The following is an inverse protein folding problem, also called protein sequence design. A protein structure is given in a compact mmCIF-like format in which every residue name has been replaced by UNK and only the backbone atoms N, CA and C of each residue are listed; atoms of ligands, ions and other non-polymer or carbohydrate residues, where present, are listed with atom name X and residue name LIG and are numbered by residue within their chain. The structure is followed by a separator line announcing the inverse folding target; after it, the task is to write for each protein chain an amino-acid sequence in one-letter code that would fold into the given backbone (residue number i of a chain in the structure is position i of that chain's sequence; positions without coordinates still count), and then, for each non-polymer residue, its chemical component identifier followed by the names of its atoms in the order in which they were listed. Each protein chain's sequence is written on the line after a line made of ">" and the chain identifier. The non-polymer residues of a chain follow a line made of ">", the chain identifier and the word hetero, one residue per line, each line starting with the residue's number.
data_IF_759956229099
#
_entry.id   IF_759956229099
#
_cell.length_a   1.000
_cell.length_b   1.000
_cell.length_c   1.000
_cell.angle_alpha   90.00
_cell.angle_beta   90.00
_cell.angle_gamma   90.00
#
_symmetry.space_group_name_H-M   'P 1'
#
loop_
_entity.id
_entity.type
_entity.pdbx_description
1 polymer ?
#
# COMPACT_ATOMS: atom_id res chain seq x y z
N UNK A 1 9.39 16.20 -16.97
CA UNK A 1 9.10 15.00 -16.38
C UNK A 1 7.09 14.51 -15.37
N UNK A 2 6.29 14.14 -16.48
CA UNK A 2 5.22 13.52 -15.92
C UNK A 2 5.49 12.87 -14.50
N UNK A 3 4.40 12.82 -13.64
CA UNK A 3 4.11 12.41 -12.38
C UNK A 3 3.25 11.29 -12.38
N UNK A 4 3.49 10.26 -12.17
CA UNK A 4 2.23 9.32 -12.24
C UNK A 4 1.75 9.22 -11.44
N UNK A 5 0.42 9.47 -10.59
CA UNK A 5 -0.22 8.31 -9.75
C UNK A 5 -1.17 7.19 -10.37
N UNK A 6 -0.86 5.90 -8.80
CA UNK A 6 -1.61 4.50 -9.39
C UNK A 6 -2.65 4.52 -8.42
N UNK A 7 -3.74 4.31 -9.54
CA UNK A 7 -5.14 4.14 -8.60
C UNK A 7 -5.45 2.41 -8.81
N UNK A 8 -5.86 2.06 -7.98
CA UNK A 8 -6.70 0.55 -8.34
C UNK A 8 -7.81 0.07 -7.35
N UNK A 9 -8.81 -0.60 -7.87
CA UNK A 9 -10.18 -0.92 -7.52
C UNK A 9 -10.37 -2.51 -7.87
N UNK A 10 -9.69 -3.46 -6.95
CA UNK A 10 -10.01 -4.90 -7.18
C UNK A 10 -8.68 -5.52 -7.91
N UNK A 11 -8.99 -5.48 -9.66
CA UNK A 11 -8.39 -6.12 -10.58
C UNK A 11 -7.74 -5.08 -11.25
N UNK A 12 -8.57 -4.20 -11.38
CA UNK A 12 -8.59 -2.68 -12.51
C UNK A 12 -7.28 -2.27 -11.77
N UNK A 13 -6.28 -1.86 -12.71
CA UNK A 13 -5.22 -0.64 -12.46
C UNK A 13 -5.36 0.41 -13.71
N UNK A 14 -5.16 2.04 -12.72
CA UNK A 14 -5.49 3.10 -13.70
C UNK A 14 -4.17 4.03 -13.33
N UNK A 15 -3.60 5.02 -13.77
CA UNK A 15 -3.02 5.90 -13.71
C UNK A 15 -3.04 7.38 -13.67
N UNK A 16 -3.56 8.26 -13.14
CA UNK A 16 -3.44 9.87 -13.74
C UNK A 16 -2.02 10.80 -13.43
N UNK A 17 -1.84 11.11 -14.24
CA UNK A 17 -0.53 12.33 -14.38
C UNK A 17 -0.81 13.65 -12.77
N UNK A 18 -0.58 13.70 -12.14
CA UNK A 18 -0.46 14.57 -11.03
C UNK A 18 -0.37 15.95 -10.88
N UNK A 19 0.48 16.13 -12.46
CA UNK A 19 0.57 17.38 -12.90
C UNK A 19 -0.18 18.14 -13.78
N UNK A 20 -1.22 17.05 -14.17
CA UNK A 20 -2.24 17.76 -14.99
C UNK A 20 -3.19 18.85 -14.28
N UNK A 21 -3.75 19.73 -14.62
CA UNK A 21 -4.79 20.79 -13.99
C UNK A 21 -5.68 20.01 -13.82
N UNK A 22 -6.79 18.71 -14.37
CA UNK A 22 -7.13 18.12 -13.92
C UNK A 22 -7.52 17.10 -13.53
N UNK A 23 -6.29 17.05 -12.82
CA UNK A 23 -5.93 15.87 -11.95
C UNK A 23 -6.70 15.67 -10.77
N UNK A 24 -7.18 17.13 -9.93
CA UNK A 24 -8.00 17.00 -8.87
C UNK A 24 -9.23 16.76 -9.33
N UNK A 25 -10.00 16.61 -10.41
CA UNK A 25 -11.31 16.42 -10.30
C UNK A 25 -11.20 14.45 -11.16
N UNK A 26 -10.25 14.28 -11.74
CA UNK A 26 -9.96 13.27 -12.28
C UNK A 26 -10.17 11.95 -10.94
N UNK A 27 -8.95 12.55 -10.08
CA UNK A 27 -8.60 11.81 -9.06
C UNK A 27 -10.11 11.46 -8.02
N UNK A 28 -10.55 13.10 -8.03
CA UNK A 28 -12.27 12.68 -7.01
C UNK A 28 -13.02 11.68 -7.54
N UNK A 29 -13.12 11.94 -8.94
CA UNK A 29 -13.83 10.48 -9.52
C UNK A 29 -13.40 9.37 -9.64
N UNK A 30 -12.32 8.93 -9.66
CA UNK A 30 -11.90 7.48 -9.68
C UNK A 30 -12.26 7.08 -7.90
N UNK A 31 -11.70 7.95 -7.07
CA UNK A 31 -12.33 7.70 -5.64
C UNK A 31 -13.91 7.39 -5.40
N UNK A 32 -14.59 7.97 -6.33
CA UNK A 32 -16.15 8.20 -5.96
C UNK A 32 -16.34 6.68 -6.74
N UNK A 33 -15.48 6.39 -8.12
CA UNK A 33 -15.96 5.09 -8.54
C UNK A 33 -15.37 4.10 -7.27
N UNK A 34 -14.52 4.27 -6.74
CA UNK A 34 -14.01 3.30 -5.58
C UNK A 34 -12.77 2.62 -5.83
N UNK A 35 -11.96 3.35 -6.87
CA UNK A 35 -10.49 3.37 -6.56
C UNK A 35 -9.88 4.08 -5.54
N UNK A 36 -9.19 3.14 -5.22
CA UNK A 36 -7.75 3.78 -4.09
C UNK A 36 -6.48 3.93 -4.77
N UNK A 37 -5.64 5.37 -4.03
CA UNK A 37 -4.14 5.55 -4.26
C UNK A 37 -3.84 4.12 -4.01
N UNK A 38 -2.54 3.50 -4.61
CA UNK A 38 -1.89 2.31 -3.83
C UNK A 38 -0.69 2.92 -3.46
N UNK A 39 -0.24 4.29 -3.94
CA UNK A 39 1.70 4.91 -3.48
C UNK A 39 1.19 6.01 -3.85
N UNK A 40 2.34 6.82 -3.26
CA UNK A 40 2.23 8.33 -3.61
C UNK A 40 2.57 8.08 -5.24
N UNK A 41 2.84 9.72 -5.87
CA UNK A 41 3.19 10.00 -7.24
C UNK A 41 4.38 9.80 -7.43
N UNK A 42 4.60 9.63 -8.49
CA UNK A 42 6.15 9.15 -9.12
C UNK A 42 6.51 9.69 -10.47
N UNK A 43 7.65 10.57 -10.20
CA UNK A 43 8.40 10.98 -11.75
C UNK A 43 8.76 9.84 -12.08
N UNK A 44 8.48 9.59 -13.76
CA UNK A 44 8.88 8.67 -14.43
C UNK A 44 8.92 9.59 -16.18
N UNK A 45 9.45 9.02 -17.17
CA UNK A 45 9.44 9.36 -18.35
C UNK A 45 7.69 8.69 -18.88
N UNK A 46 7.96 7.18 -18.75
CA UNK A 46 6.98 6.87 -19.16
C UNK A 46 5.86 6.04 -17.78
N UNK A 47 5.15 6.27 -18.11
CA UNK A 47 3.90 4.80 -17.34
C UNK A 47 4.36 3.58 -16.68
N UNK A 48 5.18 2.87 -18.07
CA UNK A 48 5.56 1.73 -17.59
C UNK A 48 6.79 1.87 -16.89
N UNK A 49 7.62 2.69 -16.53
CA UNK A 49 8.79 2.69 -15.63
C UNK A 49 8.46 2.99 -14.47
N UNK A 50 7.09 4.22 -14.58
CA UNK A 50 6.60 4.57 -13.01
C UNK A 50 6.03 3.37 -12.03
N UNK A 51 5.16 2.50 -13.03
CA UNK A 51 4.87 1.40 -12.22
C UNK A 51 6.01 0.19 -11.93
N UNK A 52 7.47 0.40 -12.86
CA UNK A 52 8.14 -1.04 -11.92
C UNK A 52 8.85 -0.22 -10.80
N UNK A 53 8.85 0.94 -10.80
CA UNK A 53 9.49 1.58 -9.24
C UNK A 53 8.60 1.15 -8.52
N UNK A 54 7.41 1.16 -8.90
CA UNK A 54 6.33 1.19 -7.79
C UNK A 54 6.31 -0.26 -7.28
N UNK A 55 6.16 -1.02 -8.30
CA UNK A 55 6.15 -2.83 -7.57
C UNK A 55 7.68 -3.33 -7.24
N UNK A 56 8.51 -2.63 -7.40
CA UNK A 56 9.84 -2.66 -6.93
C UNK A 56 10.07 -1.86 -5.39
N UNK A 57 9.25 -0.97 -5.38
CA UNK A 57 9.45 -0.33 -3.38
C UNK A 57 8.01 -1.04 -2.63
N UNK A 58 7.52 -1.74 -3.33
CA UNK A 58 6.20 -2.90 -2.90
C UNK A 58 7.13 -4.00 -2.44
N UNK A 59 7.85 -4.42 -2.89
CA UNK A 59 8.36 -5.79 -2.76
C UNK A 59 9.90 -5.77 -2.06
N UNK A 60 10.03 -4.37 -1.60
CA UNK A 60 11.27 -4.01 -0.85
C UNK A 60 10.04 -3.90 0.52
N UNK A 61 9.41 -3.26 0.57
CA UNK A 61 8.58 -2.56 1.53
C UNK A 61 7.57 -3.96 2.78
N UNK A 62 7.57 -5.49 1.32
CA UNK A 62 7.16 -6.37 1.93
C UNK A 62 8.34 -7.08 2.59
N UNK A 63 9.02 -7.22 1.87
CA UNK A 63 10.80 -7.95 2.11
C UNK A 63 10.88 -7.16 3.76
N UNK A 64 10.90 -6.37 4.39
CA UNK A 64 10.87 -5.46 5.29
C UNK A 64 9.99 -5.64 6.59
N UNK A 65 8.61 -5.49 6.23
CA UNK A 65 7.66 -5.79 6.83
C UNK A 65 7.90 -7.41 6.94
N UNK A 66 7.90 -8.52 6.43
CA UNK A 66 8.16 -9.57 6.96
C UNK A 66 9.34 -9.97 7.35
N UNK A 67 10.12 -9.61 7.69
CA UNK A 67 11.40 -9.42 8.21
C UNK A 67 11.39 -9.14 9.67
N UNK A 68 10.39 -7.94 10.05
CA UNK A 68 9.67 -7.62 11.38
C UNK A 68 8.75 -8.31 12.14
N UNK A 69 8.20 -8.97 11.01
CA UNK A 69 7.21 -10.26 11.91
C UNK A 69 7.62 -11.18 12.70
N UNK A 70 9.07 -11.68 12.61
CA UNK A 70 9.85 -12.66 13.05
C UNK A 70 10.04 -12.39 14.33
N UNK A 71 9.59 -10.85 14.95
CA UNK A 71 9.91 -10.81 16.67
C UNK A 71 8.86 -10.94 17.61
N UNK A 72 7.67 -11.44 16.91
CA UNK A 72 6.72 -11.17 18.20
C UNK A 72 6.62 -13.07 18.74
N UNK A 73 7.51 -12.69 19.75
CA UNK A 73 7.53 -13.87 20.77
C UNK A 73 6.11 -13.78 21.42
N UNK A 74 6.02 -15.14 21.28
CA UNK A 74 4.92 -15.84 21.76
C UNK A 74 5.15 -15.93 23.17
N UNK A 75 3.88 -14.74 23.73
CA UNK A 75 3.84 -14.67 25.09
C UNK A 75 2.76 -15.87 25.96
N UNK A 76 3.22 -16.87 26.23
CA UNK A 76 2.79 -18.13 26.72
C UNK A 76 1.60 -17.74 28.08
N UNK A 77 -0.10 -18.20 27.63
CA UNK A 77 -0.71 -17.77 29.09
C UNK A 77 -0.19 -18.78 30.05
N UNK A 78 0.37 -18.14 31.05
CA UNK A 78 0.34 -18.55 32.69
C UNK A 78 -1.40 -19.10 32.48
N UNK A 79 -1.75 -19.95 32.55
CA UNK A 79 -2.94 -20.55 33.48
C UNK A 79 -2.23 -20.47 34.87
N UNK A 80 -2.95 -19.60 36.24
CA UNK A 80 -2.91 -20.03 37.54
C UNK A 80 -3.97 -20.72 37.62
N UNK A 81 -3.82 -22.42 37.73
CA UNK A 81 -5.07 -23.11 38.23
C UNK A 81 -5.51 -22.71 39.76
N UNK A 82 -6.52 -22.08 40.16
CA UNK A 82 -6.87 -21.57 41.70
C UNK A 82 -7.06 -23.15 42.10
N UNK A 83 -6.17 -23.21 43.86
CA UNK A 83 -6.83 -24.48 44.50
C UNK A 83 -6.35 -24.07 45.81
N UNK A 84 -7.39 -23.83 46.30
CA UNK A 84 -7.38 -23.58 48.28
C UNK A 84 -8.96 -24.05 48.13
N UNK A 85 -9.27 -25.16 48.25
CA UNK A 85 -10.19 -25.47 49.09
C UNK A 85 -9.63 -25.93 50.62
N UNK A 86 -9.86 -25.52 51.92
CA UNK A 86 -10.33 -26.49 52.63
C UNK A 86 -10.77 -25.35 54.04
#
# INVERSE_FOLDING_TARGET
>A
MPNYHFFKQGQALTYLDANAPSYSDERRQLVEQGFAAIAAPTFADTPAEALELLRTHQALQDKANANALCLTVATIPAVIATLSGH
#
